data_IF_268917278969
#
_entry.id   IF_268917278969
#
_cell.length_a   1.000
_cell.length_b   1.000
_cell.length_c   1.000
_cell.angle_alpha   90.00
_cell.angle_beta   90.00
_cell.angle_gamma   90.00
#
_symmetry.space_group_name_H-M   'P 1'
#
loop_
_entity.id
_entity.type
_entity.pdbx_description
1 polymer ?
#
# COMPACT_ATOMS: atom_id res chain seq x y z
N UNK A 1 15.80 17.77 -5.80
CA UNK A 1 15.17 18.65 -6.53
C UNK A 1 13.44 18.06 -6.26
N UNK A 2 12.94 18.95 -5.96
CA UNK A 2 11.60 18.06 -5.46
C UNK A 2 10.35 18.53 -6.47
N UNK A 3 9.67 18.44 -7.29
CA UNK A 3 8.19 18.72 -8.02
C UNK A 3 7.28 19.91 -7.07
N UNK A 4 6.95 20.23 -7.51
CA UNK A 4 6.02 21.19 -6.98
C UNK A 4 4.67 21.38 -7.59
N UNK A 5 3.44 22.08 -7.60
CA UNK A 5 2.67 22.24 -8.11
C UNK A 5 1.62 21.01 -8.70
N UNK A 6 2.03 19.72 -8.73
CA UNK A 6 0.92 18.76 -8.86
C UNK A 6 0.00 18.23 -7.95
N UNK A 7 -1.14 17.77 -8.45
CA UNK A 7 -2.41 17.40 -7.44
C UNK A 7 -2.08 16.86 -6.16
N UNK A 8 -1.08 15.45 -5.92
CA UNK A 8 -0.84 14.91 -5.14
C UNK A 8 0.13 15.87 -4.07
N UNK A 9 -0.59 15.64 -2.51
CA UNK A 9 0.31 16.30 -1.49
C UNK A 9 1.09 15.08 -0.87
N UNK A 10 2.10 15.81 -0.78
CA UNK A 10 3.19 15.05 0.05
C UNK A 10 3.42 15.72 1.50
N UNK A 11 3.70 15.02 3.08
CA UNK A 11 3.72 16.42 3.75
C UNK A 11 4.75 15.33 4.83
N UNK A 12 5.22 16.38 5.11
CA UNK A 12 6.36 16.22 6.42
C UNK A 12 5.70 15.75 7.65
N UNK A 13 6.10 14.84 8.94
CA UNK A 13 5.04 14.74 10.08
C UNK A 13 6.56 14.31 11.25
N UNK A 14 7.80 14.82 11.01
CA UNK A 14 9.01 14.95 11.98
C UNK A 14 8.19 15.36 13.37
N UNK A 15 7.12 16.59 13.50
CA UNK A 15 6.90 17.29 14.34
C UNK A 15 5.41 16.61 15.27
N UNK A 16 5.24 15.63 14.56
CA UNK A 16 3.88 14.41 15.06
C UNK A 16 4.35 13.31 15.43
N UNK A 17 5.08 12.72 15.04
CA UNK A 17 5.39 11.31 15.21
C UNK A 17 6.01 10.96 16.85
N UNK A 18 5.29 9.44 17.07
CA UNK A 18 5.69 9.54 18.57
C UNK A 18 7.20 9.40 18.83
N UNK A 19 7.58 10.20 20.39
CA UNK A 19 8.81 10.54 20.70
C UNK A 19 9.94 9.11 20.76
N UNK A 20 9.01 7.93 20.79
CA UNK A 20 9.97 6.71 20.17
C UNK A 20 10.67 6.38 19.21
N UNK A 21 10.49 6.76 18.19
CA UNK A 21 10.48 7.43 16.99
C UNK A 21 11.85 7.97 16.70
N UNK A 22 12.54 8.66 17.46
CA UNK A 22 13.70 9.29 18.17
C UNK A 22 14.68 8.07 19.01
N UNK A 23 13.92 7.17 19.47
CA UNK A 23 15.10 5.94 20.31
C UNK A 23 15.05 5.25 19.12
N UNK A 24 14.31 4.80 18.05
CA UNK A 24 14.81 4.20 16.72
C UNK A 24 16.02 4.84 16.11
N UNK A 25 15.47 6.26 15.37
CA UNK A 25 16.46 6.85 15.21
C UNK A 25 17.74 6.65 15.93
N UNK A 26 18.19 7.08 17.15
CA UNK A 26 19.73 7.04 17.78
C UNK A 26 19.92 5.73 18.05
N UNK A 27 18.95 4.23 18.01
CA UNK A 27 20.01 3.27 18.10
C UNK A 27 20.54 2.99 16.55
N UNK A 28 19.74 3.30 15.69
CA UNK A 28 20.54 2.97 14.37
C UNK A 28 21.91 3.58 14.61
N UNK A 29 21.48 5.13 14.54
CA UNK A 29 22.65 5.90 14.53
C UNK A 29 23.83 5.17 15.22
N UNK A 30 24.13 4.83 16.33
CA UNK A 30 24.74 4.18 16.94
C UNK A 30 25.11 3.06 16.44
N UNK A 31 24.61 2.22 15.84
CA UNK A 31 25.07 0.97 15.02
C UNK A 31 25.63 1.62 13.17
N UNK A 32 25.98 2.65 13.23
CA UNK A 32 26.62 3.26 12.20
C UNK A 32 25.69 3.83 11.40
N UNK A 33 24.41 3.70 11.08
CA UNK A 33 23.58 3.49 10.17
C UNK A 33 22.91 4.93 10.37
N UNK A 34 23.23 5.97 9.10
CA UNK A 34 23.08 7.01 8.67
C UNK A 34 21.97 7.86 9.11
N UNK A 35 21.41 9.22 9.75
CA UNK A 35 20.09 9.78 9.49
C UNK A 35 19.96 10.39 8.31
N UNK A 36 18.64 9.95 7.69
CA UNK A 36 18.36 10.95 6.70
C UNK A 36 17.28 11.78 7.00
N UNK A 37 17.15 12.52 6.25
CA UNK A 37 16.12 13.72 6.41
C UNK A 37 14.95 13.18 4.80
N UNK A 38 15.85 12.47 4.26
CA UNK A 38 15.04 12.61 3.20
C UNK A 38 15.63 11.57 2.27
N UNK A 39 14.17 10.36 2.04
CA UNK A 39 14.12 9.22 1.29
C UNK A 39 14.67 8.97 -0.20
N UNK A 40 14.16 9.80 -0.67
CA UNK A 40 14.29 10.70 -2.38
C UNK A 40 14.93 11.52 -2.55
N UNK A 41 15.94 12.34 -1.96
CA UNK A 41 16.85 12.91 -2.06
C UNK A 41 17.93 11.81 -2.90
N UNK A 42 19.13 12.43 -3.02
CA UNK A 42 20.78 11.66 -3.94
C UNK A 42 20.78 9.78 -3.77
N UNK A 43 20.38 10.39 -2.35
CA UNK A 43 20.61 9.05 -1.31
C UNK A 43 19.55 8.62 -0.84
N UNK A 44 19.31 7.17 -0.90
CA UNK A 44 17.98 6.22 0.53
C UNK A 44 18.23 5.74 1.22
N UNK A 45 19.98 5.28 1.34
CA UNK A 45 20.62 4.66 2.37
C UNK A 45 20.90 5.51 3.56
N UNK A 46 19.91 4.95 5.03
CA UNK A 46 19.66 5.60 6.21
C UNK A 46 18.31 5.35 6.65
N UNK A 47 18.17 6.02 7.95
CA UNK A 47 17.12 6.02 8.51
C UNK A 47 16.53 7.39 8.91
N UNK A 48 15.32 7.36 8.58
CA UNK A 48 14.57 8.66 9.19
C UNK A 48 13.03 8.51 9.70
N UNK A 49 12.42 9.94 9.36
CA UNK A 49 11.08 9.93 9.33
C UNK A 49 10.61 9.59 8.62
N UNK A 50 9.71 8.94 7.94
CA UNK A 50 8.92 8.66 6.56
C UNK A 50 7.66 9.87 6.27
N UNK A 51 7.96 10.37 5.04
CA UNK A 51 6.65 11.71 4.30
C UNK A 51 5.47 10.73 4.47
N UNK A 52 4.40 11.05 3.98
CA UNK A 52 2.79 10.76 4.01
C UNK A 52 2.45 11.81 2.67
N UNK A 53 1.57 10.70 2.00
CA UNK A 53 0.48 11.10 1.53
C UNK A 53 -0.74 11.86 1.86
N UNK A 54 -0.66 13.12 2.74
CA UNK A 54 -1.62 13.59 3.60
C UNK A 54 -1.79 15.13 3.02
N UNK A 55 -2.96 15.59 3.44
CA UNK A 55 -3.59 17.43 2.89
C UNK A 55 -4.05 17.41 4.05
N UNK A 56 -3.40 18.43 4.95
CA UNK A 56 -3.59 18.63 6.35
C UNK A 56 -4.21 18.06 7.15
N UNK A 57 -3.22 16.95 7.32
CA UNK A 57 -4.35 16.05 8.35
C UNK A 57 -4.83 14.72 8.15
N UNK A 58 -5.73 15.06 6.76
CA UNK A 58 -6.07 14.10 5.77
C UNK A 58 -5.46 12.97 4.92
N UNK A 59 -6.09 11.85 4.83
CA UNK A 59 -5.08 10.78 3.96
C UNK A 59 -5.24 11.50 2.50
N UNK A 60 -4.52 11.38 1.66
CA UNK A 60 -5.04 12.48 0.22
C UNK A 60 -4.35 11.02 -1.12
N UNK A 61 -5.14 10.25 -1.41
CA UNK A 61 -5.32 9.67 -2.21
C UNK A 61 -5.26 9.71 -3.31
N UNK A 62 -4.60 9.02 -4.80
CA UNK A 62 -5.11 9.18 -6.00
C UNK A 62 -6.17 9.80 -6.99
N UNK A 63 -7.27 8.84 -5.83
CA UNK A 63 -8.86 9.51 -6.02
C UNK A 63 -9.00 10.55 -5.63
N UNK A 64 -8.91 11.35 -4.56
CA UNK A 64 -8.86 12.42 -4.55
C UNK A 64 -8.56 13.52 -5.07
N UNK A 65 -6.79 13.59 -5.54
CA UNK A 65 -6.15 14.17 -6.10
C UNK A 65 -6.68 14.61 -7.24
N UNK A 66 -6.62 13.44 -8.24
CA UNK A 66 -6.83 13.58 -9.44
C UNK A 66 -8.36 13.59 -9.92
N UNK A 67 -8.87 12.16 -9.60
CA UNK A 67 -10.15 11.80 -9.93
C UNK A 67 -11.37 12.95 -9.65
N UNK A 68 -11.28 12.86 -8.12
CA UNK A 68 -12.58 14.02 -7.28
C UNK A 68 -13.04 15.58 -8.23
N UNK A 69 -11.42 15.69 -8.84
CA UNK A 69 -11.38 16.94 -9.92
C UNK A 69 -11.89 16.93 -10.98
N UNK A 70 -11.45 15.56 -11.56
CA UNK A 70 -11.71 15.28 -13.09
C UNK A 70 -12.95 15.21 -13.15
N UNK A 71 -14.05 14.72 -11.98
CA UNK A 71 -15.39 14.17 -11.86
C UNK A 71 -16.02 15.61 -12.39
N UNK A 72 -15.77 16.74 -11.94
CA UNK A 72 -16.78 17.47 -12.53
C UNK A 72 -16.88 17.63 -14.10
N UNK A 73 -15.93 17.71 -14.92
CA UNK A 73 -16.02 17.53 -16.53
C UNK A 73 -17.00 16.30 -16.82
N UNK A 74 -17.54 17.19 -17.91
CA UNK A 74 -19.15 16.34 -18.66
C UNK A 74 -18.26 15.30 -19.65
N UNK A 75 -17.60 14.91 -19.94
CA UNK A 75 -16.42 14.10 -20.57
C UNK A 75 -16.30 12.80 -19.66
N UNK A 76 -16.55 13.16 -18.49
CA UNK A 76 -15.93 11.80 -17.18
C UNK A 76 -17.60 11.09 -16.92
N UNK A 77 -17.32 10.38 -17.06
CA UNK A 77 -18.64 8.70 -16.25
C UNK A 77 -17.48 7.99 -15.31
N UNK A 78 -18.21 7.89 -14.07
CA UNK A 78 -17.30 7.27 -13.03
C UNK A 78 -18.81 6.34 -12.45
N UNK A 79 -18.00 4.49 -13.17
CA UNK A 79 -19.23 3.96 -12.59
C UNK A 79 -18.82 3.47 -11.05
N UNK A 80 -19.30 3.24 -10.06
CA UNK A 80 -18.58 2.61 -8.69
C UNK A 80 -19.76 1.29 -8.83
N UNK A 81 -19.31 0.14 -7.80
CA UNK A 81 -20.38 -1.14 -7.42
C UNK A 81 -20.00 -1.90 -8.96
N UNK A 82 -19.55 -1.51 -9.95
CA UNK A 82 -19.05 -2.29 -11.27
C UNK A 82 -18.42 -3.14 -11.65
N UNK A 83 -18.08 -4.30 -11.00
CA UNK A 83 -17.50 -5.41 -11.12
C UNK A 83 -17.29 -5.89 -12.95
N UNK A 84 -15.97 -6.00 -13.38
CA UNK A 84 -15.96 -5.79 -14.31
C UNK A 84 -15.50 -7.68 -14.88
N UNK A 85 -15.84 -8.48 -15.61
CA UNK A 85 -16.27 -9.81 -15.93
C UNK A 85 -15.15 -10.25 -17.15
N UNK A 86 -15.58 -9.71 -18.38
CA UNK A 86 -13.93 -9.52 -19.07
C UNK A 86 -14.40 -8.60 -19.63
N UNK A 87 -13.23 -8.30 -20.96
CA UNK A 87 -12.70 -7.68 -22.12
C UNK A 87 -13.62 -8.29 -23.65
N UNK A 88 -14.58 -7.54 -23.75
CA UNK A 88 -15.08 -7.44 -24.99
C UNK A 88 -13.92 -7.23 -25.86
N UNK A 89 -14.03 -8.58 -27.08
CA UNK A 89 -12.75 -9.00 -28.01
C UNK A 89 -13.64 -8.81 -29.08
N UNK A 90 -12.84 -8.19 -30.34
CA UNK A 90 -13.45 -8.69 -31.79
C UNK A 90 -12.65 -9.04 -32.55
N UNK A 91 -11.95 -10.09 -32.92
CA UNK A 91 -10.91 -10.72 -33.08
C UNK A 91 -9.75 -10.22 -32.19
N UNK A 92 -8.79 -9.65 -32.36
CA UNK A 92 -7.17 -9.18 -31.88
C UNK A 92 -8.03 -7.89 -31.24
N UNK A 93 -8.54 -7.41 -31.31
CA UNK A 93 -9.38 -5.66 -31.40
C UNK A 93 -10.25 -5.86 -29.61
N UNK A 94 -9.77 -4.96 -28.64
CA UNK A 94 -10.73 -4.60 -27.38
C UNK A 94 -11.69 -3.56 -27.96
N UNK A 95 -13.06 -4.23 -27.91
CA UNK A 95 -13.91 -2.77 -27.89
C UNK A 95 -15.15 -2.78 -27.03
N UNK A 96 -14.43 -3.10 -25.80
CA UNK A 96 -15.65 -2.65 -24.67
C UNK A 96 -15.14 -3.68 -23.33
N UNK A 97 -15.95 -3.41 -22.68
CA UNK A 97 -16.16 -4.49 -21.23
C UNK A 97 -17.42 -5.18 -20.80
N UNK A 98 -17.46 -6.00 -20.28
CA UNK A 98 -18.80 -6.47 -19.68
C UNK A 98 -18.25 -6.30 -17.96
N UNK A 99 -19.70 -6.03 -17.74
CA UNK A 99 -19.67 -5.83 -16.23
C UNK A 99 -20.81 -6.12 -15.37
N UNK A 100 -20.83 -6.23 -14.38
CA UNK A 100 -22.02 -6.87 -12.58
C UNK A 100 -22.00 -5.42 -12.30
N UNK A 101 -23.68 -4.71 -12.58
CA UNK A 101 -23.69 -4.22 -11.17
C UNK A 101 -24.92 -4.04 -10.66
N UNK A 102 -25.31 -3.76 -9.21
CA UNK A 102 -26.26 -3.73 -9.06
C UNK A 102 -26.70 -5.19 -9.39
N UNK A 103 -26.36 -6.78 -9.18
CA UNK A 103 -27.28 -7.79 -9.65
C UNK A 103 -27.11 -7.84 -11.51
N UNK A 104 -27.28 -7.16 -12.19
CA UNK A 104 -27.11 -6.70 -13.61
C UNK A 104 -26.29 -7.46 -13.98
N UNK A 105 -26.14 -7.31 -15.73
CA UNK A 105 -24.93 -7.66 -16.54
C UNK A 105 -25.57 -6.50 -17.39
N UNK A 106 -24.40 -5.78 -17.59
CA UNK A 106 -24.15 -4.63 -18.79
C UNK A 106 -22.72 -4.28 -19.15
N UNK A 107 -22.88 -4.38 -20.54
CA UNK A 107 -21.84 -3.52 -21.53
C UNK A 107 -21.55 -2.08 -21.61
N UNK A 108 -20.20 -1.97 -21.70
CA UNK A 108 -19.84 -0.87 -22.28
C UNK A 108 -18.80 -0.60 -23.42
N UNK A 109 -19.25 0.27 -24.05
CA UNK A 109 -18.41 -0.03 -25.46
C UNK A 109 -17.19 0.92 -25.68
N UNK A 110 -15.68 0.80 -25.86
CA UNK A 110 -14.86 1.87 -26.11
C UNK A 110 -14.84 1.93 -28.01
N UNK A 111 -14.87 3.27 -28.11
CA UNK A 111 -14.23 3.58 -29.93
C UNK A 111 -12.88 3.28 -29.66
N UNK A 112 -12.14 3.80 -28.95
CA UNK A 112 -10.83 3.90 -28.82
C UNK A 112 -10.46 2.93 -28.35
N UNK A 113 -10.25 3.13 -27.35
CA UNK A 113 -9.12 2.38 -26.44
C UNK A 113 -9.92 1.34 -24.87
N UNK A 114 -9.41 0.66 -24.22
CA UNK A 114 -9.61 -0.37 -23.12
C UNK A 114 -8.53 -0.17 -22.47
N UNK A 115 -8.16 0.45 -21.23
CA UNK A 115 -7.27 0.46 -20.39
C UNK A 115 -7.35 -0.12 -19.07
N UNK A 116 -6.81 -1.12 -18.69
CA UNK A 116 -7.13 -2.12 -17.46
C UNK A 116 -5.65 -1.45 -16.36
N UNK A 117 -6.78 -1.15 -15.39
CA UNK A 117 -6.36 -0.34 -13.97
C UNK A 117 -6.95 -1.63 -13.05
N UNK A 118 -6.83 -2.74 -12.78
CA UNK A 118 -7.16 -3.66 -11.91
C UNK A 118 -5.80 -3.90 -10.84
N UNK A 119 -4.59 -3.60 -10.82
CA UNK A 119 -3.79 -3.86 -10.31
C UNK A 119 -3.05 -5.25 -10.78
N UNK A 120 -1.57 -5.54 -10.03
CA UNK A 120 -1.54 -6.69 -10.16
C UNK A 120 -1.94 -8.22 -10.12
N UNK A 121 -2.54 -7.75 -9.20
CA UNK A 121 -3.64 -9.31 -9.16
C UNK A 121 -4.80 -9.41 -9.86
N UNK A 122 -6.14 -8.05 -10.23
CA UNK A 122 -7.24 -8.17 -10.57
C UNK A 122 -6.61 -8.06 -12.49
N UNK A 123 -6.13 -7.38 -12.80
CA UNK A 123 -5.53 -7.17 -14.22
C UNK A 123 -4.63 -8.69 -14.90
N UNK A 124 -4.27 -9.40 -14.36
CA UNK A 124 -4.19 -10.62 -15.08
C UNK A 124 -5.42 -11.35 -14.90
N UNK A 125 -5.62 -11.75 -14.21
CA UNK A 125 -7.13 -12.15 -13.86
C UNK A 125 -8.36 -11.82 -15.02
N UNK A 126 -8.66 -10.55 -15.13
CA UNK A 126 -9.58 -10.38 -16.06
C UNK A 126 -8.92 -10.34 -17.70
N UNK A 127 -7.62 -10.47 -17.53
CA UNK A 127 -7.23 -10.66 -19.31
C UNK A 127 -7.28 -11.98 -19.25
N UNK A 128 -6.81 -13.06 -18.23
CA UNK A 128 -7.64 -14.46 -18.65
C UNK A 128 -8.81 -14.81 -18.68
N UNK A 129 -9.70 -14.29 -17.89
CA UNK A 129 -11.04 -14.65 -18.38
C UNK A 129 -11.59 -14.01 -19.71
N UNK A 130 -10.97 -12.98 -19.96
CA UNK A 130 -11.25 -12.65 -21.56
C UNK A 130 -10.55 -13.53 -22.94
N UNK A 131 -9.94 -14.27 -22.16
CA UNK A 131 -9.17 -15.28 -23.56
C UNK A 131 -7.82 -14.84 -23.96
N UNK A 132 -6.79 -13.88 -22.77
CA UNK A 132 -5.73 -13.30 -23.44
C UNK A 132 -4.39 -13.70 -22.32
N UNK A 133 -3.69 -15.03 -22.69
CA UNK A 133 -3.44 -15.94 -21.64
C UNK A 133 -2.59 -16.71 -22.32
N UNK A 134 -1.66 -18.09 -21.46
CA UNK A 134 -1.74 -19.53 -21.55
C UNK A 134 -2.51 -19.83 -22.41
N UNK A 135 -2.84 -20.35 -23.45
CA UNK A 135 -3.42 -21.47 -24.27
C UNK A 135 -3.98 -22.65 -23.71
N UNK A 136 -3.00 -23.15 -23.10
CA UNK A 136 -3.03 -24.79 -21.94
C UNK A 136 -4.02 -24.17 -20.51
N UNK A 137 -3.97 -23.10 -20.29
CA UNK A 137 -4.75 -22.38 -18.64
C UNK A 137 -6.13 -22.29 -19.37
N UNK A 138 -6.21 -21.68 -20.14
CA UNK A 138 -7.02 -21.32 -20.55
C UNK A 138 -7.91 -22.37 -21.38
N UNK A 139 -7.84 -23.14 -22.02
CA UNK A 139 -8.42 -24.40 -22.50
C UNK A 139 -9.06 -25.38 -21.52
N UNK A 140 -7.86 -25.39 -20.04
CA UNK A 140 -8.54 -26.02 -18.64
C UNK A 140 -9.68 -25.49 -18.84
N UNK A 141 -10.12 -24.12 -18.63
CA UNK A 141 -11.06 -23.50 -17.96
C UNK A 141 -12.53 -23.30 -19.33
N UNK A 142 -11.99 -23.95 -20.62
CA UNK A 142 -13.31 -24.05 -21.55
C UNK A 142 -13.29 -22.40 -22.24
N UNK A 143 -12.47 -21.63 -21.92
CA UNK A 143 -11.77 -19.95 -22.73
C UNK A 143 -11.14 -20.34 -23.91
N UNK A 144 -11.79 -19.45 -24.85
CA UNK A 144 -11.64 -19.38 -26.22
C UNK A 144 -10.21 -18.43 -26.08
N UNK A 145 -9.49 -18.53 -27.11
CA UNK A 145 -8.05 -17.46 -26.99
C UNK A 145 -8.28 -17.11 -27.79
N UNK A 146 -8.38 -15.59 -27.52
CA UNK A 146 -8.50 -14.36 -28.30
C UNK A 146 -6.95 -13.79 -28.73
N UNK A 147 -6.55 -13.79 -27.86
CA UNK A 147 -4.66 -13.74 -27.96
C UNK A 147 -3.84 -14.34 -26.94
N UNK A 148 -2.54 -14.95 -27.95
CA UNK A 148 -1.88 -15.78 -26.71
C UNK A 148 -0.91 -14.77 -26.03
N UNK A 149 -0.49 -15.32 -24.75
CA UNK A 149 0.47 -13.90 -24.12
C UNK A 149 1.07 -15.09 -22.41
N UNK A 150 1.37 -15.80 -22.66
CA UNK A 150 1.82 -16.81 -21.33
C UNK A 150 2.32 -16.41 -20.39
N UNK A 151 2.42 -15.10 -20.35
CA UNK A 151 3.31 -14.89 -19.23
C UNK A 151 2.34 -13.74 -18.61
N UNK A 152 0.98 -13.35 -18.97
CA UNK A 152 -0.11 -13.05 -18.46
C UNK A 152 -0.40 -13.82 -16.60
N UNK A 153 0.22 -13.31 -16.07
CA UNK A 153 -0.01 -13.53 -14.47
C UNK A 153 1.55 -14.24 -13.72
N UNK A 154 2.31 -14.11 -14.71
CA UNK A 154 3.74 -14.49 -13.84
C UNK A 154 4.52 -13.71 -13.94
N UNK A 155 5.28 -13.76 -13.19
CA UNK A 155 6.52 -13.08 -12.59
C UNK A 155 5.67 -11.64 -11.38
N UNK A 156 4.71 -12.49 -10.58
CA UNK A 156 4.66 -11.89 -9.31
C UNK A 156 5.46 -11.76 -8.59
N UNK A 157 5.36 -9.84 -8.03
CA UNK A 157 6.77 -9.84 -7.30
C UNK A 157 5.68 -8.85 -5.90
N UNK A 158 6.02 -9.59 -4.81
CA UNK A 158 5.68 -8.60 -3.66
C UNK A 158 6.80 -8.40 -2.35
N UNK A 159 6.88 -7.30 -1.29
CA UNK A 159 7.58 -7.10 -0.65
C UNK A 159 7.17 -8.29 0.80
N UNK A 160 7.38 -9.46 0.93
CA UNK A 160 8.03 -10.20 2.24
C UNK A 160 8.59 -9.74 3.06
N UNK A 161 7.79 -9.31 4.42
CA UNK A 161 8.30 -8.92 5.70
C UNK A 161 8.35 -9.58 6.68
N UNK A 162 9.42 -9.46 7.56
CA UNK A 162 8.94 -9.80 9.00
C UNK A 162 9.12 -8.77 9.86
N UNK A 163 8.24 -9.26 11.01
CA UNK A 163 7.74 -7.89 11.98
C UNK A 163 8.15 -8.81 13.26
N UNK A 164 8.73 -7.79 14.24
CA UNK A 164 9.27 -8.45 15.64
C UNK A 164 8.21 -7.75 16.53
N UNK A 165 7.55 -7.85 17.88
CA UNK A 165 7.01 -6.75 18.67
C UNK A 165 7.88 -7.61 19.69
N UNK A 166 7.86 -5.75 20.20
CA UNK A 166 8.61 -6.15 21.58
C UNK A 166 8.03 -5.23 22.93
N UNK A 167 8.14 -5.44 24.02
CA UNK A 167 7.38 -4.73 25.09
C UNK A 167 8.41 -3.44 25.30
N UNK A 168 7.74 -2.79 25.40
CA UNK A 168 8.68 -1.20 25.99
C UNK A 168 8.17 -0.84 27.30
N UNK A 169 9.59 -0.23 27.90
CA UNK A 169 9.73 0.28 29.00
C UNK A 169 9.27 1.92 29.30
N UNK A 170 8.73 1.94 27.99
CA UNK A 170 8.34 3.68 27.99
C UNK A 170 6.76 3.42 27.46
N UNK A 171 6.16 4.88 27.99
CA UNK A 171 5.10 4.83 27.20
C UNK A 171 4.93 4.64 25.50
N UNK A 172 4.39 4.23 24.82
CA UNK A 172 4.14 4.11 23.15
C UNK A 172 3.03 4.32 22.87
N UNK A 173 2.38 4.19 21.48
CA UNK A 173 0.81 4.98 21.15
C UNK A 173 0.10 3.42 21.28
N UNK A 174 0.42 2.28 22.25
CA UNK A 174 -0.49 1.87 22.56
C UNK A 174 -1.06 2.27 23.62
N UNK A 175 -0.93 3.33 24.84
CA UNK A 175 -0.90 3.92 26.27
C UNK A 175 -2.23 4.72 25.33
N UNK A 176 -2.12 5.61 24.27
CA UNK A 176 -2.77 6.34 23.91
C UNK A 176 -3.83 5.98 23.11
N UNK A 177 -3.59 4.82 22.40
CA UNK A 177 -4.74 4.05 21.41
C UNK A 177 -5.27 2.83 22.55
N UNK A 178 -5.15 2.21 23.65
CA UNK A 178 -5.54 1.30 24.09
C UNK A 178 -6.37 1.86 25.00
N UNK A 179 -6.55 2.97 26.18
CA UNK A 179 -7.15 3.14 26.67
C UNK A 179 -8.53 4.14 25.67
N UNK A 180 -9.87 4.41 26.03
CA UNK A 180 -11.09 4.77 25.86
C UNK A 180 -10.68 6.69 25.97
N UNK A 181 -10.11 6.82 27.12
CA UNK A 181 -9.81 8.43 26.81
C UNK A 181 -8.73 8.54 26.34
N UNK A 182 -8.10 8.55 26.21
CA UNK A 182 -6.91 8.14 25.27
C UNK A 182 -7.35 8.32 23.75
N UNK A 183 -8.08 7.40 23.52
CA UNK A 183 -8.90 7.83 22.36
C UNK A 183 -9.56 8.59 21.89
N UNK A 184 -10.16 9.23 22.93
CA UNK A 184 -10.89 10.04 22.93
C UNK A 184 -10.20 11.83 23.14
N UNK A 185 -9.60 11.98 23.66
CA UNK A 185 -8.38 12.88 23.75
C UNK A 185 -7.25 13.05 22.63
N UNK A 186 -7.13 11.93 21.38
CA UNK A 186 -6.92 11.39 20.10
C UNK A 186 -7.67 12.24 19.43
N UNK A 187 -8.98 11.85 19.18
CA UNK A 187 -9.86 12.29 18.48
C UNK A 187 -10.17 13.78 18.18
N UNK A 188 -10.62 14.28 19.64
CA UNK A 188 -10.66 15.67 20.06
C UNK A 188 -9.15 16.60 19.21
N UNK A 189 -8.22 15.81 19.87
CA UNK A 189 -6.50 16.71 18.75
C UNK A 189 -7.16 16.75 17.71
N UNK A 190 -7.33 15.30 16.73
CA UNK A 190 -7.77 15.62 15.90
C UNK A 190 -8.88 16.52 15.32
N UNK A 191 -9.60 16.73 15.60
CA UNK A 191 -10.66 17.57 15.68
C UNK A 191 -10.62 18.45 15.41
N UNK A 192 -9.79 18.97 16.60
CA UNK A 192 -9.10 20.33 16.76
C UNK A 192 -8.15 21.09 16.02
N UNK A 193 -7.17 20.46 15.57
CA UNK A 193 -6.07 20.94 14.42
C UNK A 193 -5.38 19.65 13.33
N UNK A 194 -6.27 19.03 13.10
CA UNK A 194 -6.02 17.88 12.57
C UNK A 194 -4.23 17.10 12.42
N UNK A 195 -4.18 17.20 14.12
CA UNK A 195 -2.92 16.50 13.90
C UNK A 195 -2.99 15.72 15.63
N UNK A 196 -1.85 14.71 15.70
CA UNK A 196 -1.90 13.71 16.46
C UNK A 196 -2.27 11.65 15.39
N UNK A 197 -2.13 11.01 15.85
CA UNK A 197 -1.93 9.57 15.64
C UNK A 197 -2.54 9.00 14.70
N UNK A 198 -4.26 10.32 15.18
CA UNK A 198 -4.87 9.50 13.30
C UNK A 198 -4.82 10.26 12.62
N UNK A 199 -3.84 11.44 12.04
CA UNK A 199 -3.79 12.38 11.01
C UNK A 199 -2.75 12.02 10.63
N UNK A 200 -1.99 10.31 10.79
CA UNK A 200 -0.88 10.12 9.88
C UNK A 200 -0.62 8.59 10.07
N UNK A 201 0.22 7.87 9.47
CA UNK A 201 0.10 6.36 9.28
C UNK A 201 1.03 5.64 10.14
N UNK A 202 0.76 4.59 10.82
CA UNK A 202 0.82 3.88 12.17
C UNK A 202 2.64 3.30 11.40
N UNK A 203 3.34 3.42 10.09
CA UNK A 203 4.61 3.76 10.36
C UNK A 203 5.30 4.70 10.03
N UNK A 204 5.70 4.99 11.27
CA UNK A 204 6.07 6.41 11.35
C UNK A 204 7.85 7.28 10.98
N UNK A 205 8.45 5.89 11.93
CA UNK A 205 9.82 6.06 11.29
C UNK A 205 10.31 4.87 10.45
N UNK A 206 11.31 4.64 10.21
CA UNK A 206 12.05 3.79 9.14
C UNK A 206 13.64 3.79 8.64
N UNK A 207 13.83 3.01 7.73
CA UNK A 207 14.60 2.98 6.72
C UNK A 207 14.93 2.29 5.65
N UNK A 208 16.10 2.70 4.90
CA UNK A 208 16.59 1.65 3.57
C UNK A 208 18.37 1.57 4.25
N UNK A 209 18.52 0.44 4.16
CA UNK A 209 20.08 -0.21 4.63
C UNK A 209 19.95 -1.21 3.50
N UNK A 210 21.70 -1.16 3.42
CA UNK A 210 22.35 -1.99 2.81
C UNK A 210 22.73 -3.20 3.55
N UNK A 211 23.07 -4.71 3.22
CA UNK A 211 23.37 -5.73 4.23
C UNK A 211 24.67 -5.74 3.78
N UNK A 212 25.30 -5.48 2.44
CA UNK A 212 27.14 -5.16 1.88
C UNK A 212 27.58 -4.20 2.30
N UNK A 213 28.42 -3.94 2.65
CA UNK A 213 29.47 -2.71 2.43
C UNK A 213 29.36 -1.61 1.36
N UNK A 214 29.12 -2.48 -0.03
CA UNK A 214 29.85 -2.09 -1.35
C UNK A 214 28.11 -1.72 -2.21
N UNK A 215 27.19 -2.11 -1.50
CA UNK A 215 25.66 -2.31 -2.23
C UNK A 215 25.74 -0.44 -2.29
N UNK A 216 25.36 -0.71 -3.34
CA UNK A 216 25.02 1.01 -3.68
C UNK A 216 23.61 1.50 -3.58
N UNK A 217 22.91 0.25 -3.52
CA UNK A 217 21.50 0.24 -3.61
C UNK A 217 21.05 -0.58 -2.41
N UNK A 218 19.77 0.26 -1.80
CA UNK A 218 19.36 -0.73 -0.71
C UNK A 218 18.86 -1.91 -0.84
N UNK A 219 18.74 -2.48 0.42
CA UNK A 219 18.24 -3.88 0.32
C UNK A 219 17.46 -4.35 0.98
N UNK A 220 17.55 -3.84 2.12
CA UNK A 220 16.46 -3.97 3.35
C UNK A 220 15.62 -2.69 3.55
N UNK A 221 14.07 -2.58 3.36
CA UNK A 221 13.49 -1.59 3.96
C UNK A 221 12.81 -2.03 5.16
N UNK A 222 13.40 -0.75 6.11
CA UNK A 222 13.03 -1.16 7.52
C UNK A 222 11.54 -0.11 8.15
N UNK A 223 11.04 -0.52 8.57
CA UNK A 223 9.98 0.24 9.31
C UNK A 223 9.68 -0.14 10.75
N UNK A 224 9.62 0.87 11.54
CA UNK A 224 9.29 1.45 12.68
C UNK A 224 7.65 1.89 13.07
N UNK A 225 6.95 1.37 14.18
CA UNK A 225 6.12 1.26 14.61
C UNK A 225 5.64 1.65 15.65
N UNK A 226 5.11 2.74 16.41
CA UNK A 226 5.20 3.19 17.71
C UNK A 226 4.63 2.32 18.40
N UNK A 227 3.32 1.76 18.25
CA UNK A 227 2.42 0.75 18.35
C UNK A 227 3.16 -0.78 18.54
N UNK A 228 2.24 -1.66 19.39
CA UNK A 228 2.09 -3.17 18.87
C UNK A 228 0.77 -3.48 19.15
N UNK A 229 0.63 -4.55 17.92
CA UNK A 229 -0.98 -5.18 17.87
C UNK A 229 -0.68 -6.53 17.52
N UNK A 230 -1.22 -8.01 18.33
CA UNK A 230 -1.08 -9.02 17.98
C UNK A 230 -2.11 -9.35 16.95
N UNK A 231 -1.72 -9.70 15.60
CA UNK A 231 -2.16 -9.90 14.37
C UNK A 231 -2.63 -11.50 14.30
N UNK A 232 -2.69 -12.40 15.74
CA UNK A 232 -3.29 -13.68 15.51
C UNK A 232 -3.42 -13.83 16.97
N UNK A 233 -4.08 -14.90 17.53
CA UNK A 233 -4.84 -15.39 18.85
C UNK A 233 -3.53 -16.67 19.04
N UNK A 234 -3.77 -16.15 20.31
CA UNK A 234 -2.94 -17.37 20.42
C UNK A 234 -3.60 -19.51 20.51
N UNK A 235 -5.34 -19.33 20.03
CA UNK A 235 -5.25 -20.45 20.22
C UNK A 235 -6.57 -20.80 18.64
N UNK A 236 -6.81 -19.51 17.95
CA UNK A 236 -8.01 -19.65 17.13
C UNK A 236 -7.85 -18.99 16.12
N UNK A 237 -6.69 -18.95 15.53
CA UNK A 237 -6.21 -18.57 13.69
C UNK A 237 -7.21 -17.49 13.27
N UNK A 238 -8.39 -17.03 14.11
CA UNK A 238 -8.87 -15.50 13.85
C UNK A 238 -8.19 -14.42 13.66
N UNK A 239 -7.68 -13.53 12.54
CA UNK A 239 -7.53 -12.41 12.46
C UNK A 239 -8.07 -11.38 13.13
N UNK A 240 -7.38 -10.88 14.44
CA UNK A 240 -7.85 -9.80 15.29
C UNK A 240 -7.93 -8.46 14.35
N UNK A 241 -9.11 -7.85 14.70
CA UNK A 241 -9.13 -6.29 14.23
C UNK A 241 -7.94 -5.84 14.95
N UNK A 242 -7.11 -5.14 14.73
CA UNK A 242 -6.06 -4.22 15.20
C UNK A 242 -5.98 -3.28 16.31
N UNK A 243 -6.22 -4.34 17.49
CA UNK A 243 -6.65 -3.79 19.08
C UNK A 243 -5.31 -3.16 18.99
N UNK A 244 -4.19 -2.59 20.05
CA UNK A 244 -3.33 -1.84 20.16
C UNK A 244 -3.59 -3.09 21.55
N UNK A 245 -2.01 -3.58 21.76
CA UNK A 245 -1.62 -4.70 22.81
C UNK A 245 -1.60 -3.83 24.04
N UNK A 246 -2.23 -4.52 25.37
CA UNK A 246 -2.94 -3.80 26.43
C UNK A 246 -1.31 -3.52 27.51
N UNK A 247 -0.50 -3.28 26.89
CA UNK A 247 0.96 -2.78 27.27
C UNK A 247 1.19 -1.54 26.50
N UNK A 248 2.57 -0.88 26.70
CA UNK A 248 3.20 -0.47 25.98
C UNK A 248 3.88 -1.48 25.00
N UNK A 249 4.14 -1.28 23.33
CA UNK A 249 5.03 -1.56 22.82
C UNK A 249 4.98 -1.16 21.32
N UNK A 250 6.01 -1.76 20.66
CA UNK A 250 6.60 -1.07 19.61
C UNK A 250 6.77 -2.73 18.33
N UNK A 251 6.75 -2.13 16.90
CA UNK A 251 6.88 -3.20 16.32
C UNK A 251 8.13 -2.74 15.41
N UNK A 252 8.99 -3.68 15.03
CA UNK A 252 9.94 -3.56 13.93
C UNK A 252 9.91 -4.35 12.83
N UNK A 253 9.68 -4.08 11.70
CA UNK A 253 9.47 -4.62 10.22
C UNK A 253 10.66 -4.40 9.68
N UNK A 254 11.29 -5.77 8.62
CA UNK A 254 12.19 -5.78 7.79
C UNK A 254 11.56 -6.42 6.46
N UNK A 255 11.75 -5.85 4.87
CA UNK A 255 11.77 -6.64 3.80
C UNK A 255 13.04 -6.38 3.05
N UNK A 256 12.93 -6.92 1.89
CA UNK A 256 13.59 -7.04 0.63
C UNK A 256 13.17 -6.15 -0.27
N UNK A 257 13.92 -5.12 -0.58
CA UNK A 257 13.69 -4.10 -1.51
C UNK A 257 13.46 -4.65 -3.19
N UNK A 258 14.52 -5.57 -3.10
CA UNK A 258 14.18 -6.54 -4.51
C UNK A 258 14.12 -7.86 -4.34
N UNK A 259 13.38 -8.61 -3.92
CA UNK A 259 13.28 -9.90 -4.35
C UNK A 259 13.52 -10.93 -5.12
N UNK A 260 14.11 -12.29 -4.57
CA UNK A 260 14.78 -12.72 -6.39
C UNK A 260 13.51 -14.01 -6.32
N UNK A 261 12.48 -14.42 -5.36
CA UNK A 261 11.27 -15.01 -5.26
C UNK A 261 10.39 -14.41 -6.43
N UNK A 262 10.02 -15.56 -7.11
CA UNK A 262 8.51 -15.09 -8.19
C UNK A 262 7.48 -15.59 -7.74
N UNK A 263 6.44 -15.09 -7.86
CA UNK A 263 4.94 -16.09 -8.19
C UNK A 263 4.06 -15.54 -9.24
N UNK A 264 2.50 -16.11 -9.44
CA UNK A 264 1.88 -16.04 -10.23
C UNK A 264 0.45 -15.92 -10.30
N UNK A 265 -0.22 -15.52 -10.64
CA UNK A 265 -1.96 -15.61 -10.54
C UNK A 265 -2.27 -16.21 -12.03
N UNK A 266 -3.31 -16.93 -11.11
CA UNK A 266 -4.36 -17.56 -12.22
C UNK A 266 -5.70 -17.77 -11.85
N UNK A 267 -6.65 -17.92 -13.02
CA UNK A 267 -7.69 -18.43 -12.86
C UNK A 267 -7.46 -19.83 -12.28
N UNK A 268 -8.83 -20.14 -11.34
CA UNK A 268 -9.52 -21.43 -11.22
C UNK A 268 -10.70 -21.80 -11.39
#
# INVERSE_FOLDING_TARGET
>A
LRGAGGPMRVERIDDQVHPVCQRFLAAAQALGIARIDDFNGPSMLGVGIYQVNTRGGWRESTARAYLRTAMHRSNLDVQTQAHVLRVLMLGRRAVGVEYRQHGRLLQAHARAQVVLCGGAINSPQLLQLSGIGDPALLARHGIAVAAESPMVGRGLQDHLHITHVYRARVPTLNDTLGSWHGKLGAALRFAWNRRGPLSMGVNQAGGFVATRPDAVLPELQLYFNPASYSTRDGDGGRWRQMRPDPFPGFSMSAHACRPTSRGHVAIA
#
